data_IF_557465123441
#
_entry.id   IF_557465123441
#
_cell.length_a   1.000
_cell.length_b   1.000
_cell.length_c   1.000
_cell.angle_alpha   90.00
_cell.angle_beta   90.00
_cell.angle_gamma   90.00
#
_symmetry.space_group_name_H-M   'P 1'
#
loop_
_entity.id
_entity.type
_entity.pdbx_description
1 polymer ?
#
# COMPACT_ATOMS: atom_id res chain seq x y z
N UNK A 1 3.60 -30.23 -4.59
CA UNK A 1 2.97 -29.31 -5.10
C UNK A 1 3.57 -28.89 -6.31
N UNK A 2 2.84 -28.52 -7.27
CA UNK A 2 3.05 -28.73 -8.87
C UNK A 2 3.35 -27.03 -9.28
N UNK A 3 2.95 -26.04 -8.72
CA UNK A 3 3.13 -24.57 -8.71
C UNK A 3 3.16 -23.92 -7.43
N UNK A 4 3.62 -23.09 -7.05
CA UNK A 4 3.61 -22.70 -5.93
C UNK A 4 3.85 -21.04 -6.08
N UNK A 5 3.00 -19.78 -5.59
CA UNK A 5 2.97 -18.48 -5.77
C UNK A 5 3.54 -17.70 -4.17
N UNK A 6 4.28 -17.04 -4.18
CA UNK A 6 5.22 -16.45 -3.44
C UNK A 6 4.89 -15.43 -2.91
N UNK A 7 3.74 -14.58 -2.00
CA UNK A 7 3.54 -13.45 -2.21
C UNK A 7 4.83 -12.88 -1.45
N UNK A 8 5.98 -11.93 -2.00
CA UNK A 8 7.07 -10.70 -1.66
C UNK A 8 6.30 -9.94 -1.16
N UNK A 9 7.37 -8.87 -1.46
CA UNK A 9 7.03 -7.04 -0.78
C UNK A 9 8.08 -6.60 -1.80
N UNK A 10 7.79 -5.31 -2.17
CA UNK A 10 8.69 -4.17 -2.86
C UNK A 10 9.74 -3.86 -1.34
N UNK A 11 9.88 -4.03 -0.12
CA UNK A 11 10.62 -3.66 0.55
C UNK A 11 11.84 -4.75 0.63
N UNK A 12 12.08 -5.79 -0.38
CA UNK A 12 13.59 -5.98 -0.81
C UNK A 12 14.51 -5.26 -1.42
N UNK A 13 14.13 -4.11 -1.99
CA UNK A 13 14.84 -3.27 -2.89
C UNK A 13 15.54 -2.88 -1.86
N UNK A 14 16.61 -2.42 -2.41
CA UNK A 14 17.34 -1.26 -1.85
C UNK A 14 17.02 0.03 -1.20
N UNK A 15 17.28 0.79 0.01
CA UNK A 15 16.48 1.96 0.20
C UNK A 15 16.72 2.93 -0.58
N UNK A 16 17.99 3.13 -1.54
CA UNK A 16 18.45 4.25 -2.40
C UNK A 16 18.32 3.71 -3.60
N UNK A 17 17.68 2.37 -4.26
CA UNK A 17 17.63 1.77 -5.52
C UNK A 17 16.90 2.99 -6.43
N UNK A 18 17.79 2.99 -7.87
CA UNK A 18 17.18 3.64 -9.00
C UNK A 18 15.58 3.66 -9.22
N UNK A 19 15.08 4.26 -9.90
CA UNK A 19 13.50 4.12 -10.04
C UNK A 19 12.80 4.69 -11.44
N UNK A 20 12.25 3.88 -11.97
CA UNK A 20 11.23 2.66 -11.04
C UNK A 20 12.54 1.70 -10.62
N UNK A 21 12.09 0.86 -9.55
CA UNK A 21 12.78 0.03 -9.18
C UNK A 21 12.76 -1.32 -9.88
N UNK A 22 13.74 -2.09 -10.60
CA UNK A 22 13.44 -3.19 -11.46
C UNK A 22 13.97 -4.42 -10.58
N UNK A 23 13.58 -5.62 -10.91
CA UNK A 23 13.81 -6.98 -10.13
C UNK A 23 15.39 -7.05 -10.10
N UNK A 24 16.49 -6.42 -10.85
CA UNK A 24 17.98 -6.78 -10.84
C UNK A 24 18.11 -6.04 -9.80
N UNK A 25 17.65 -4.51 -9.25
CA UNK A 25 17.96 -3.98 -8.11
C UNK A 25 18.20 -4.83 -6.94
N UNK A 26 17.86 -5.56 -6.87
CA UNK A 26 17.75 -6.98 -5.65
C UNK A 26 19.11 -7.18 -4.81
N UNK A 27 19.36 -6.69 -3.52
CA UNK A 27 20.86 -6.95 -3.08
C UNK A 27 22.03 -6.24 -4.17
N UNK A 28 21.69 -5.23 -4.19
CA UNK A 28 22.63 -4.25 -5.26
C UNK A 28 22.86 -3.11 -3.90
N UNK A 29 22.17 -3.14 -2.82
CA UNK A 29 22.84 -1.91 -1.82
C UNK A 29 22.29 -1.97 -0.54
N UNK A 30 22.48 -1.30 0.48
CA UNK A 30 21.82 -1.46 1.76
C UNK A 30 19.97 -1.60 1.98
N UNK A 31 19.31 -2.25 2.96
CA UNK A 31 17.95 -2.19 2.93
C UNK A 31 17.61 -1.41 3.62
N UNK A 32 16.20 -0.58 3.52
CA UNK A 32 15.62 0.46 4.59
C UNK A 32 15.82 -0.19 6.02
N UNK A 33 16.78 0.18 7.06
CA UNK A 33 17.07 0.01 8.17
C UNK A 33 15.66 -0.17 9.07
N UNK A 34 14.72 0.43 9.01
CA UNK A 34 12.98 0.12 9.29
C UNK A 34 12.53 -1.23 9.19
N UNK A 35 12.80 -1.47 8.00
CA UNK A 35 11.98 -2.97 7.22
C UNK A 35 13.00 -3.89 6.98
N UNK A 36 14.26 -4.04 7.65
CA UNK A 36 15.33 -5.00 7.08
C UNK A 36 14.81 -6.27 7.58
N UNK A 37 14.62 -6.35 8.64
CA UNK A 37 13.98 -8.35 9.29
C UNK A 37 13.28 -8.37 8.57
N UNK A 38 11.76 -7.59 8.13
CA UNK A 38 10.93 -8.17 6.66
C UNK A 38 11.03 -8.63 6.00
N UNK A 39 12.34 -7.63 5.33
CA UNK A 39 12.92 -7.62 3.68
C UNK A 39 13.28 -8.81 3.65
N UNK A 40 14.67 -9.45 4.30
CA UNK A 40 15.35 -10.35 4.62
C UNK A 40 14.61 -11.51 4.68
N UNK A 41 13.89 -11.37 5.37
CA UNK A 41 12.49 -12.72 5.50
C UNK A 41 12.23 -13.02 3.79
N UNK A 42 11.70 -12.24 3.45
CA UNK A 42 11.00 -12.29 2.16
C UNK A 42 12.08 -12.47 0.65
N UNK A 43 13.28 -11.59 0.96
CA UNK A 43 14.71 -12.35 0.49
C UNK A 43 14.70 -13.40 0.07
N UNK A 44 15.05 -13.99 1.37
CA UNK A 44 15.33 -15.60 1.78
C UNK A 44 14.12 -16.27 1.13
N UNK A 45 12.70 -15.85 1.68
CA UNK A 45 11.44 -16.82 0.51
C UNK A 45 11.75 -17.08 -0.93
N UNK A 46 12.03 -15.69 -1.26
CA UNK A 46 12.14 -15.37 -2.74
C UNK A 46 13.25 -16.19 -3.70
N UNK A 47 14.58 -16.44 -2.93
CA UNK A 47 15.76 -17.43 -3.41
C UNK A 47 15.78 -18.64 -2.91
N UNK A 48 14.87 -19.39 -1.54
CA UNK A 48 14.08 -20.38 -1.87
C UNK A 48 13.16 -21.11 -3.15
N UNK A 49 12.62 -20.14 -3.27
CA UNK A 49 12.13 -20.69 -4.62
C UNK A 49 12.74 -21.12 -5.81
N UNK A 50 13.60 -19.62 -6.24
CA UNK A 50 14.50 -19.70 -7.29
C UNK A 50 15.46 -21.19 -7.18
N UNK A 51 16.09 -21.29 -6.18
CA UNK A 51 17.19 -22.14 -5.65
C UNK A 51 16.57 -23.74 -5.58
N UNK A 52 14.75 -23.86 -5.54
CA UNK A 52 13.92 -24.93 -5.52
C UNK A 52 13.90 -24.96 -7.32
N UNK A 53 13.67 -24.27 -7.94
CA UNK A 53 13.62 -24.11 -9.21
C UNK A 53 14.40 -24.99 -10.15
N UNK A 54 15.39 -23.97 -9.63
CA UNK A 54 17.12 -24.50 -10.42
C UNK A 54 17.47 -25.93 -10.08
N UNK A 55 17.24 -26.54 -8.96
CA UNK A 55 18.25 -27.61 -8.62
C UNK A 55 17.19 -28.69 -8.81
N UNK A 56 15.66 -28.50 -8.37
CA UNK A 56 14.55 -29.81 -8.46
C UNK A 56 13.80 -29.69 -9.90
N UNK A 57 14.05 -28.39 -10.86
CA UNK A 57 12.51 -28.65 -11.70
C UNK A 57 10.90 -27.80 -11.35
N UNK A 58 11.45 -27.25 -10.28
CA UNK A 58 9.94 -26.67 -9.82
C UNK A 58 9.22 -25.72 -10.40
N UNK A 59 7.90 -25.68 -10.58
CA UNK A 59 7.79 -24.24 -11.35
C UNK A 59 7.10 -22.70 -9.57
N UNK A 60 8.06 -22.74 -8.83
CA UNK A 60 7.57 -21.89 -7.88
C UNK A 60 8.29 -20.14 -8.40
N UNK A 61 6.80 -19.00 -8.58
CA UNK A 61 7.09 -18.05 -8.84
C UNK A 61 6.79 -17.05 -7.56
N UNK A 62 7.72 -15.96 -7.78
CA UNK A 62 8.00 -15.18 -6.15
C UNK A 62 7.34 -13.70 -7.30
N UNK A 63 6.53 -13.04 -6.40
CA UNK A 63 5.66 -11.60 -6.40
C UNK A 63 6.11 -10.76 -5.82
N UNK A 64 6.49 -9.34 -6.60
CA UNK A 64 6.58 -8.61 -5.23
C UNK A 64 5.88 -7.32 -5.68
N UNK A 65 4.45 -7.60 -4.68
CA UNK A 65 3.13 -6.35 -4.74
C UNK A 65 4.20 -4.81 -4.30
N UNK A 66 3.47 -3.70 -4.48
CA UNK A 66 3.71 -2.79 -4.55
C UNK A 66 2.70 -1.98 -3.38
N UNK A 67 2.03 -0.91 -2.82
CA UNK A 67 1.64 -0.67 -1.97
C UNK A 67 0.01 -1.04 -2.13
N UNK A 68 -0.69 -2.13 -1.65
CA UNK A 68 -1.75 -2.48 -1.26
C UNK A 68 -2.77 -1.68 -0.71
N UNK A 69 -3.97 -1.70 -1.20
CA UNK A 69 -5.28 -1.13 -0.54
C UNK A 69 -6.50 -1.69 -0.90
N UNK A 70 -7.26 -1.64 -0.50
CA UNK A 70 -8.31 -1.89 -0.56
C UNK A 70 -10.10 -2.28 0.52
N UNK A 71 -10.63 -3.30 0.46
CA UNK A 71 -11.53 -3.66 1.74
C UNK A 71 -10.79 -4.44 2.49
N UNK A 72 -12.04 -4.33 3.76
CA UNK A 72 -11.41 -5.23 4.88
C UNK A 72 -9.34 -4.40 5.14
N UNK A 73 -9.11 -3.39 4.78
CA UNK A 73 -7.95 -2.61 5.14
C UNK A 73 -7.45 -2.39 6.84
N UNK A 74 -6.36 -1.92 7.26
CA UNK A 74 -6.71 -1.87 8.80
C UNK A 74 -6.85 0.02 8.89
N UNK A 75 -7.60 0.49 9.27
CA UNK A 75 -8.25 2.14 9.32
C UNK A 75 -7.63 2.75 10.51
N UNK A 76 -7.04 1.63 11.31
CA UNK A 76 -6.32 2.69 12.48
C UNK A 76 -5.63 3.68 12.49
N UNK A 77 -5.60 4.76 13.71
CA UNK A 77 -5.24 6.47 13.41
C UNK A 77 -3.82 6.41 13.04
N UNK A 78 -2.79 5.49 13.93
CA UNK A 78 -1.62 5.54 14.08
C UNK A 78 -1.01 3.95 13.74
N UNK A 79 -1.67 3.21 13.66
CA UNK A 79 -0.79 1.67 13.12
C UNK A 79 -1.37 1.05 12.14
N UNK A 80 -1.99 1.93 10.81
CA UNK A 80 -2.42 1.96 9.71
C UNK A 80 -1.33 2.08 8.48
N UNK A 81 -1.74 1.67 7.43
CA UNK A 81 -0.79 2.58 6.07
C UNK A 81 -1.56 3.85 5.46
N UNK A 82 -0.76 4.46 4.79
CA UNK A 82 -1.35 6.08 4.72
C UNK A 82 -2.44 6.24 4.63
N UNK A 83 -3.19 5.37 3.01
CA UNK A 83 -4.24 5.54 2.69
C UNK A 83 -5.46 5.18 3.00
N UNK A 84 -5.78 4.22 4.26
CA UNK A 84 -6.51 4.00 5.12
C UNK A 84 -6.66 4.94 5.97
N UNK A 85 -5.34 5.30 6.79
CA UNK A 85 -5.43 6.39 7.68
C UNK A 85 -5.88 8.10 7.22
N UNK A 86 -5.81 8.11 6.08
CA UNK A 86 -6.15 9.17 5.46
C UNK A 86 -7.83 9.48 4.91
N UNK A 87 -8.07 8.36 4.65
CA UNK A 87 -9.45 8.60 4.33
C UNK A 87 -10.39 8.43 5.69
N UNK A 88 -9.92 7.77 6.83
CA UNK A 88 -10.57 7.74 8.36
C UNK A 88 -10.66 9.45 8.74
N UNK A 89 -9.19 9.92 9.27
CA UNK A 89 -8.90 11.13 9.35
C UNK A 89 -10.03 12.31 8.94
N UNK A 90 -10.31 11.94 7.69
CA UNK A 90 -10.67 12.77 6.74
C UNK A 90 -12.46 13.35 6.82
N UNK A 91 -12.79 11.55 6.83
CA UNK A 91 -13.95 11.33 7.17
C UNK A 91 -14.67 11.95 8.45
N UNK A 92 -13.66 11.57 8.96
CA UNK A 92 -14.58 11.97 10.69
C UNK A 92 -14.12 13.69 10.99
N UNK A 93 -12.81 14.24 10.14
CA UNK A 93 -12.73 15.43 10.42
C UNK A 93 -13.98 16.30 9.24
N UNK A 94 -14.68 15.56 8.44
CA UNK A 94 -15.56 16.05 7.35
C UNK A 94 -17.27 15.83 8.48
N UNK A 95 -16.84 14.84 9.27
CA UNK A 95 -18.37 14.62 10.19
C UNK A 95 -18.38 15.80 11.15
N UNK A 96 -17.43 15.98 11.81
CA UNK A 96 -17.39 16.95 12.86
C UNK A 96 -17.58 18.43 12.16
N UNK A 97 -17.12 18.66 10.88
CA UNK A 97 -17.82 19.88 10.47
C UNK A 97 -18.71 20.15 10.27
N UNK A 98 -19.39 18.80 9.43
CA UNK A 98 -20.98 18.56 9.55
C UNK A 98 -21.97 18.63 10.65
N UNK A 99 -21.41 18.15 12.17
CA UNK A 99 -21.70 17.83 13.36
C UNK A 99 -22.49 16.72 12.77
N UNK A 100 -22.24 15.78 12.09
CA UNK A 100 -22.90 14.74 11.87
C UNK A 100 -22.39 13.25 13.10
N UNK A 101 -23.02 13.47 14.17
CA UNK A 101 -22.75 12.55 15.31
C UNK A 101 -22.94 11.44 15.15
N UNK A 102 -23.99 10.74 14.07
CA UNK A 102 -24.23 9.45 13.71
C UNK A 102 -23.54 9.04 12.99
N UNK A 103 -22.57 9.59 12.40
CA UNK A 103 -21.91 9.06 11.88
C UNK A 103 -20.50 8.76 12.20
N UNK A 104 -20.01 9.74 12.89
CA UNK A 104 -19.01 9.47 14.08
C UNK A 104 -18.87 8.28 14.78
N UNK A 105 -19.91 8.39 15.43
CA UNK A 105 -20.71 7.22 16.45
C UNK A 105 -20.50 6.03 15.66
N UNK A 106 -20.96 5.89 14.58
CA UNK A 106 -21.33 4.75 13.89
C UNK A 106 -19.67 4.20 13.26
N UNK A 107 -18.91 5.25 13.31
CA UNK A 107 -17.15 4.85 12.51
C UNK A 107 -16.61 4.38 14.25
N UNK A 108 -16.90 4.66 15.14
CA UNK A 108 -16.24 4.57 16.21
C UNK A 108 -16.44 3.40 16.73
N UNK A 109 -18.00 2.94 16.95
CA UNK A 109 -18.55 1.58 16.91
C UNK A 109 -18.33 0.60 16.38
N UNK A 110 -17.49 0.90 15.08
CA UNK A 110 -16.80 -0.22 13.99
C UNK A 110 -15.55 -0.39 14.44
N UNK A 111 -14.86 1.16 14.75
CA UNK A 111 -12.84 1.06 14.93
C UNK A 111 -13.19 2.09 16.26
N UNK A 112 -13.13 1.52 17.50
CA UNK A 112 -12.92 2.28 18.99
C UNK A 112 -11.37 2.61 18.79
N UNK A 113 -11.00 3.40 19.38
CA UNK A 113 -9.94 4.44 19.37
C UNK A 113 -9.74 4.53 20.65
N UNK A 114 -7.93 3.93 21.36
CA UNK A 114 -7.88 4.12 22.46
C UNK A 114 -9.03 3.55 23.83
N UNK A 115 -10.13 2.88 23.48
CA UNK A 115 -11.05 2.56 24.33
C UNK A 115 -12.66 3.23 23.81
N UNK A 116 -12.33 4.02 23.55
CA UNK A 116 -13.44 4.90 23.28
C UNK A 116 -14.27 4.40 22.00
N UNK A 117 -15.64 4.18 22.24
CA UNK A 117 -16.27 3.34 21.20
C UNK A 117 -17.39 4.29 20.66
N UNK A 118 -18.37 4.63 19.90
CA UNK A 118 -19.48 5.10 19.26
C UNK A 118 -20.81 5.52 20.52
N UNK A 119 -20.40 4.62 22.03
CA UNK A 119 -21.40 5.01 23.18
C UNK A 119 -20.49 6.15 23.86
N UNK A 120 -19.44 6.77 23.69
CA UNK A 120 -18.64 7.76 24.45
C UNK A 120 -19.30 9.08 24.61
N UNK A 121 -19.26 9.69 25.66
CA UNK A 121 -19.46 10.78 25.89
C UNK A 121 -18.86 12.33 24.63
N UNK A 122 -19.71 12.82 23.90
CA UNK A 122 -18.64 14.11 23.26
C UNK A 122 -17.67 14.49 23.49
N UNK A 123 -17.82 14.60 24.55
CA UNK A 123 -16.25 15.09 25.31
C UNK A 123 -15.38 14.35 25.25
N UNK A 124 -15.68 13.07 25.34
CA UNK A 124 -14.45 12.12 25.18
C UNK A 124 -13.76 11.46 23.83
N UNK A 125 -14.99 11.71 23.26
CA UNK A 125 -15.06 11.85 21.43
C UNK A 125 -13.84 12.62 20.83
N UNK A 126 -14.61 14.22 21.35
CA UNK A 126 -13.65 15.01 20.76
C UNK A 126 -12.23 14.88 21.43
N UNK A 127 -12.07 14.88 22.71
CA UNK A 127 -10.71 14.60 23.20
C UNK A 127 -9.60 13.46 22.18
N UNK A 128 -10.25 12.30 21.97
CA UNK A 128 -9.71 11.31 21.29
C UNK A 128 -9.42 11.85 20.25
N UNK A 129 -10.42 12.18 19.43
CA UNK A 129 -10.00 13.07 18.10
C UNK A 129 -9.05 13.74 17.64
N UNK A 130 -8.90 15.11 18.97
CA UNK A 130 -7.85 15.90 18.97
C UNK A 130 -6.66 15.78 18.62
N UNK A 131 -6.35 14.19 19.83
CA UNK A 131 -5.35 14.17 20.06
C UNK A 131 -4.85 13.60 18.55
N UNK A 132 -5.53 13.08 17.81
CA UNK A 132 -5.25 12.86 16.70
C UNK A 132 -5.19 14.09 15.47
N UNK A 133 -5.52 14.88 15.98
CA UNK A 133 -5.48 16.18 15.23
C UNK A 133 -6.45 16.39 13.94
N UNK A 134 -7.59 15.70 14.51
CA UNK A 134 -8.64 15.22 13.49
C UNK A 134 -9.70 16.85 14.78
N UNK A 135 -9.92 17.43 13.47
CA UNK A 135 -11.21 18.65 14.15
C UNK A 135 -11.83 19.13 13.18
N UNK A 136 -13.34 19.60 13.00
CA UNK A 136 -13.95 19.82 12.33
C UNK A 136 -13.28 21.34 11.30
N UNK A 137 -12.52 22.14 11.23
CA UNK A 137 -12.26 22.74 10.32
C UNK A 137 -10.83 22.56 9.66
N UNK A 138 -9.99 21.50 10.41
CA UNK A 138 -8.56 20.59 9.81
C UNK A 138 -8.62 19.75 10.31
N UNK A 139 -8.06 19.13 9.59
CA UNK A 139 -6.94 17.75 10.06
C UNK A 139 -5.46 17.43 9.58
N UNK A 140 -4.75 17.15 10.65
CA UNK A 140 -3.31 17.61 10.14
C UNK A 140 -2.60 15.56 10.15
N UNK A 141 -2.43 15.78 8.98
CA UNK A 141 -1.06 14.57 8.60
C UNK A 141 -0.01 15.02 8.23
N UNK A 142 1.15 14.04 9.12
CA UNK A 142 2.62 13.81 9.23
C UNK A 142 2.87 13.89 7.83
N UNK A 143 4.17 14.54 7.36
CA UNK A 143 5.28 14.70 7.14
C UNK A 143 5.31 16.06 6.04
N UNK A 144 5.71 15.62 4.85
CA UNK A 144 5.68 17.07 3.81
C UNK A 144 4.50 16.99 3.23
N UNK A 145 3.75 15.68 2.85
CA UNK A 145 3.09 15.87 1.75
C UNK A 145 3.55 14.98 0.32
N UNK A 146 5.27 15.58 0.30
CA UNK A 146 5.79 15.17 -1.24
C UNK A 146 6.33 14.00 -1.61
N UNK A 147 6.47 13.06 -0.45
CA UNK A 147 6.83 11.67 -0.95
C UNK A 147 5.81 11.01 -2.01
N UNK A 148 6.57 10.68 -2.58
CA UNK A 148 6.16 9.65 -4.10
C UNK A 148 5.84 8.37 -3.41
N UNK A 149 4.29 7.57 -4.03
CA UNK A 149 3.75 6.69 -3.52
C UNK A 149 3.26 5.68 -4.38
N UNK A 150 2.96 4.48 -5.09
CA UNK A 150 2.83 3.62 -5.84
C UNK A 150 1.35 2.68 -5.05
N UNK A 151 -0.01 2.71 -5.52
CA UNK A 151 -0.96 1.84 -4.97
C UNK A 151 -1.38 1.14 -6.16
N UNK A 152 -1.58 0.14 -5.51
CA UNK A 152 -2.62 -0.90 -6.05
C UNK A 152 -3.52 -1.27 -5.50
N UNK A 153 -5.10 -1.66 -6.31
CA UNK A 153 -5.89 -2.14 -5.70
C UNK A 153 -5.73 -3.89 -5.08
N UNK A 154 -6.48 -4.49 -3.94
CA UNK A 154 -6.27 -5.43 -3.29
C UNK A 154 -6.58 -6.44 -4.43
N UNK A 155 -7.97 -6.10 -5.06
CA UNK A 155 -8.38 -7.48 -6.17
C UNK A 155 -7.69 -7.71 -7.25
N UNK A 156 -7.20 -6.44 -7.48
CA UNK A 156 -6.28 -6.25 -8.59
C UNK A 156 -4.54 -7.06 -8.59
N UNK A 157 -4.20 -7.26 -7.23
CA UNK A 157 -3.29 -7.87 -6.89
C UNK A 157 -3.54 -9.36 -6.85
N UNK A 158 -5.10 -9.82 -6.86
CA UNK A 158 -5.48 -10.90 -6.45
C UNK A 158 -5.56 -11.78 -8.14
N UNK A 159 -6.34 -10.57 -8.93
CA UNK A 159 -6.16 -11.03 -10.15
C UNK A 159 -5.21 -11.39 -10.49
N UNK A 160 -4.00 -10.42 -10.44
CA UNK A 160 -3.11 -11.03 -11.15
C UNK A 160 -2.38 -12.04 -10.68
N UNK A 161 -2.11 -12.36 -9.40
CA UNK A 161 -2.23 -13.81 -8.60
C UNK A 161 -2.25 -14.69 -9.00
N UNK A 162 -3.90 -14.42 -9.59
CA UNK A 162 -4.40 -16.01 -10.37
C UNK A 162 -3.98 -15.89 -11.73
N UNK A 163 -3.89 -14.99 -12.31
CA UNK A 163 -3.16 -14.95 -14.03
C UNK A 163 -1.90 -15.28 -13.62
N UNK A 164 -1.09 -14.85 -13.40
CA UNK A 164 0.59 -15.76 -13.22
C UNK A 164 0.36 -17.51 -12.86
N UNK A 165 -0.22 -17.44 -11.68
CA UNK A 165 -0.86 -18.79 -11.31
C UNK A 165 -1.33 -19.74 -12.58
N UNK A 166 -1.83 -19.34 -13.75
CA UNK A 166 -2.83 -19.50 -14.53
C UNK A 166 -1.31 -19.88 -15.68
N UNK A 167 -1.12 -18.75 -16.29
CA UNK A 167 -0.36 -18.63 -17.49
C UNK A 167 1.09 -18.39 -17.43
N UNK A 168 1.45 -18.07 -16.16
CA UNK A 168 3.06 -17.53 -16.35
C UNK A 168 3.81 -18.93 -15.64
N UNK A 169 5.27 -19.28 -16.20
CA UNK A 169 5.97 -20.53 -15.71
C UNK A 169 7.28 -20.13 -15.10
N UNK A 170 8.25 -20.46 -14.54
CA UNK A 170 9.28 -20.04 -14.26
C UNK A 170 10.53 -19.44 -15.49
N UNK A 171 10.01 -20.10 -16.21
CA UNK A 171 10.81 -20.59 -17.30
C UNK A 171 10.50 -18.74 -18.43
N UNK A 172 9.20 -18.35 -17.82
CA UNK A 172 8.89 -17.46 -18.80
C UNK A 172 9.42 -16.35 -17.95
N UNK A 173 10.18 -16.00 -16.69
CA UNK A 173 10.71 -14.93 -16.18
C UNK A 173 11.75 -14.74 -16.27
N UNK A 174 12.69 -15.04 -17.20
CA UNK A 174 14.34 -14.95 -17.38
C UNK A 174 14.27 -15.22 -18.60
N UNK A 175 15.34 -14.63 -19.21
CA UNK A 175 15.30 -14.65 -20.78
C UNK A 175 16.29 -16.35 -20.79
N UNK A 176 16.20 -17.18 -22.15
CA UNK A 176 16.67 -18.02 -21.97
C UNK A 176 17.69 -18.03 -22.66
N UNK A 177 18.62 -18.83 -22.45
CA UNK A 177 20.60 -18.86 -22.79
C UNK A 177 20.59 -17.74 -21.56
N UNK A 178 20.39 -17.71 -20.73
CA UNK A 178 20.84 -17.05 -19.50
C UNK A 178 21.92 -17.47 -19.05
N UNK A 179 23.70 -17.06 -18.40
CA UNK A 179 24.23 -18.90 -17.73
C UNK A 179 23.58 -18.31 -16.31
N UNK A 180 23.48 -17.00 -15.96
CA UNK A 180 23.26 -16.94 -14.23
C UNK A 180 21.36 -16.46 -13.92
N UNK A 181 21.31 -17.77 -13.60
CA UNK A 181 19.00 -17.71 -14.12
C UNK A 181 19.27 -16.78 -12.60
N UNK A 182 19.04 -15.70 -11.88
CA UNK A 182 18.76 -14.88 -11.11
C UNK A 182 17.13 -13.69 -10.92
N UNK A 183 17.35 -13.18 -9.95
CA UNK A 183 16.04 -12.10 -10.00
C UNK A 183 14.77 -12.57 -10.98
N UNK A 184 14.08 -13.54 -10.81
CA UNK A 184 13.17 -14.25 -11.14
C UNK A 184 11.91 -13.85 -11.15
N UNK A 185 11.92 -12.84 -9.64
CA UNK A 185 11.04 -12.07 -9.55
C UNK A 185 10.13 -11.44 -10.37
N UNK A 186 8.57 -11.36 -10.19
CA UNK A 186 8.08 -10.10 -10.65
C UNK A 186 7.55 -9.28 -9.81
N UNK A 187 7.58 -8.25 -9.96
CA UNK A 187 6.91 -6.64 -9.60
C UNK A 187 5.30 -6.67 -10.08
N UNK A 188 4.75 -6.80 -8.70
CA UNK A 188 3.49 -6.30 -9.06
C UNK A 188 3.05 -5.06 -8.80
N UNK A 189 2.26 -4.04 -10.02
CA UNK A 189 2.15 -2.60 -9.59
C UNK A 189 1.47 -2.19 -10.78
N UNK A 190 1.38 -1.11 -10.72
CA UNK A 190 0.88 0.05 -11.51
C UNK A 190 1.30 0.64 -12.53
N UNK A 191 3.12 0.65 -11.91
CA UNK A 191 3.98 1.92 -12.75
C UNK A 191 3.25 3.07 -12.51
N UNK A 192 2.68 3.96 -11.65
CA UNK A 192 2.27 5.16 -11.56
C UNK A 192 2.68 5.57 -10.26
N UNK A 193 2.85 6.72 -9.74
CA UNK A 193 2.88 7.21 -8.70
C UNK A 193 2.23 8.68 -8.17
N UNK A 194 1.72 8.77 -7.28
CA UNK A 194 0.88 10.07 -6.93
C UNK A 194 1.75 10.63 -5.61
N UNK A 195 1.74 11.72 -5.51
CA UNK A 195 2.28 11.89 -3.56
C UNK A 195 1.52 12.35 -2.90
N UNK A 196 1.79 12.22 -1.74
CA UNK A 196 0.63 12.11 -0.16
C UNK A 196 0.12 13.10 -0.40
N UNK A 197 0.18 14.55 -0.74
CA UNK A 197 -0.69 15.66 -1.19
C UNK A 197 -1.63 15.62 -2.03
N UNK A 198 -1.55 15.12 -3.19
CA UNK A 198 -2.07 15.20 -4.17
C UNK A 198 -2.98 13.99 -4.04
N UNK A 199 -2.82 12.33 -3.03
CA UNK A 199 -3.35 11.61 -2.70
C UNK A 199 -4.44 12.03 -1.40
N UNK A 200 -4.08 13.33 -0.78
CA UNK A 200 -5.26 14.06 0.36
C UNK A 200 -6.28 14.95 -0.37
N UNK A 201 -5.82 15.50 -1.31
CA UNK A 201 -6.73 16.14 -2.19
C UNK A 201 -7.67 15.31 -2.96
N UNK A 202 -7.60 14.42 -3.47
CA UNK A 202 -8.56 13.17 -4.18
C UNK A 202 -9.13 12.39 -3.00
N UNK A 203 -8.87 12.57 -1.73
CA UNK A 203 -9.61 11.84 -0.44
C UNK A 203 -10.64 13.24 -0.22
N UNK A 204 -9.92 14.41 -0.26
CA UNK A 204 -11.01 15.33 0.48
C UNK A 204 -12.10 15.98 -0.85
N UNK A 205 -11.68 15.42 -2.35
CA UNK A 205 -12.32 15.53 -3.42
C UNK A 205 -13.79 14.98 -2.96
N UNK A 206 -13.07 13.75 -2.94
CA UNK A 206 -14.17 11.76 -2.95
C UNK A 206 -15.14 12.42 -1.53
N UNK A 207 -14.94 12.56 -0.25
CA UNK A 207 -15.19 12.70 0.64
C UNK A 207 -16.35 14.27 0.92
N UNK A 208 -15.71 15.27 0.25
CA UNK A 208 -16.35 16.67 -0.16
C UNK A 208 -16.09 17.13 1.48
N UNK A 209 -15.09 17.07 2.12
CA UNK A 209 -14.60 17.68 3.22
C UNK A 209 -14.50 18.77 3.38
N UNK A 210 -14.93 19.89 3.40
CA UNK A 210 -14.81 21.58 3.14
C UNK A 210 -13.78 21.95 4.49
N UNK A 211 -13.66 21.44 5.19
CA UNK A 211 -11.86 22.11 5.86
C UNK A 211 -10.56 22.02 5.58
N UNK A 212 -9.58 21.86 6.00
CA UNK A 212 -8.23 22.45 5.68
C UNK A 212 -7.23 21.20 5.70
N UNK A 213 -7.04 20.47 4.87
CA UNK A 213 -5.58 19.45 5.09
C UNK A 213 -4.19 20.01 5.77
N UNK A 214 -3.90 19.71 6.48
CA UNK A 214 -2.27 20.58 6.80
C UNK A 214 -0.99 19.49 7.10
N UNK A 215 0.03 19.74 6.42
CA UNK A 215 0.94 18.70 6.62
C UNK A 215 2.05 19.23 7.47
N UNK A 216 2.07 18.20 8.88
CA UNK A 216 3.35 18.26 9.49
C UNK A 216 4.58 18.11 9.75
N UNK A 217 5.61 19.07 8.76
CA UNK A 217 6.60 19.17 8.28
C UNK A 217 7.98 18.40 9.61
N UNK A 218 7.37 18.46 10.73
CA UNK A 218 7.98 18.03 11.81
C UNK A 218 8.77 16.67 12.27
N UNK A 219 6.92 16.26 11.34
CA UNK A 219 6.77 14.77 11.36
C UNK A 219 8.02 14.06 10.15
N UNK A 220 8.54 12.39 10.07
CA UNK A 220 9.44 12.42 9.04
C UNK A 220 8.35 11.47 7.88
N UNK A 221 8.63 12.17 6.79
CA UNK A 221 8.61 11.52 5.56
C UNK A 221 8.65 10.59 5.07
N UNK A 222 9.45 9.81 5.71
CA UNK A 222 10.11 8.34 5.13
C UNK A 222 10.45 8.45 3.86
N UNK A 223 10.50 7.17 3.08
CA UNK A 223 11.47 7.14 1.80
C UNK A 223 10.65 8.16 1.00
N UNK A 224 11.68 8.78 0.07
CA UNK A 224 11.05 9.83 -0.92
C UNK A 224 10.55 9.34 -1.66
N UNK A 225 10.57 7.81 -2.80
CA UNK A 225 10.19 7.89 -3.99
C UNK A 225 10.12 5.81 -3.51
N UNK A 226 9.18 5.34 -4.03
CA UNK A 226 8.72 3.87 -4.25
C UNK A 226 7.93 3.88 -5.47
N UNK A 227 8.56 3.35 -6.44
CA UNK A 227 7.89 3.03 -7.93
C UNK A 227 8.22 1.65 -8.34
N UNK A 228 7.77 0.46 -8.52
CA UNK A 228 7.74 -0.48 -9.53
C UNK A 228 8.31 -0.08 -10.79
N UNK A 229 8.88 -0.65 -11.16
CA UNK A 229 9.33 -1.39 -12.65
C UNK A 229 8.09 -2.47 -13.51
N UNK A 230 7.20 -2.22 -13.70
CA UNK A 230 6.28 -3.34 -14.25
C UNK A 230 6.44 -3.46 -15.53
N UNK A 231 7.55 -3.46 -16.34
CA UNK A 231 7.96 -4.02 -17.55
C UNK A 231 7.85 -5.49 -17.82
N UNK A 232 8.11 -6.47 -17.15
CA UNK A 232 7.72 -7.45 -16.87
C UNK A 232 7.11 -8.03 -16.88
N UNK A 233 5.93 -7.47 -16.00
CA UNK A 233 4.50 -8.22 -15.98
C UNK A 233 4.11 -7.80 -17.08
N UNK A 234 4.05 -6.30 -17.16
CA UNK A 234 3.33 -6.50 -18.69
C UNK A 234 3.62 -7.87 -19.89
N UNK A 235 5.17 -7.36 -19.89
CA UNK A 235 5.33 -8.44 -21.26
C UNK A 235 4.90 -9.93 -21.15
N UNK A 236 4.87 -9.92 -19.47
CA UNK A 236 4.41 -11.28 -19.17
C UNK A 236 2.48 -11.42 -20.16
N UNK A 237 1.80 -10.12 -20.10
CA UNK A 237 0.54 -9.91 -20.60
C UNK A 237 -0.52 -9.79 -19.69
N UNK A 238 -0.38 -9.26 -18.60
CA UNK A 238 -1.56 -8.64 -17.45
C UNK A 238 -0.61 -7.23 -16.92
N UNK A 239 -2.06 -6.68 -17.00
CA UNK A 239 -2.11 -4.83 -16.74
C UNK A 239 -2.79 -4.74 -15.56
N UNK A 240 -3.09 -3.84 -14.79
CA UNK A 240 -4.08 -3.40 -13.98
C UNK A 240 -4.72 -2.79 -14.83
N UNK A 241 -6.25 -2.62 -14.29
CA UNK A 241 -7.46 -1.91 -14.59
C UNK A 241 -8.38 -0.27 -13.84
N UNK A 242 -7.53 -0.83 -12.40
CA UNK A 242 -8.17 0.42 -11.61
C UNK A 242 -7.24 1.70 -11.31
N UNK A 243 -7.24 2.35 -11.33
CA UNK A 243 -6.38 3.54 -11.14
C UNK A 243 -6.47 4.29 -9.70
N UNK A 244 -5.75 5.11 -9.30
CA UNK A 244 -6.12 5.42 -7.66
C UNK A 244 -7.21 6.46 -7.27
N UNK A 245 -7.63 6.76 -8.61
CA UNK A 245 -9.01 7.91 -8.36
C UNK A 245 -10.21 6.99 -8.60
N UNK A 246 -10.20 5.72 -9.18
CA UNK A 246 -11.53 4.61 -9.02
C UNK A 246 -11.33 3.89 -7.67
N UNK A 247 -10.07 3.56 -7.29
CA UNK A 247 -10.08 3.01 -6.01
C UNK A 247 -10.18 3.50 -4.95
N UNK A 248 -9.95 4.62 -4.82
CA UNK A 248 -10.23 5.11 -3.51
C UNK A 248 -11.63 5.86 -3.51
N UNK A 249 -12.91 5.98 -4.68
CA UNK A 249 -13.87 5.65 -4.57
C UNK A 249 -14.31 4.92 -4.13
N UNK A 250 -14.15 3.89 -4.28
CA UNK A 250 -14.48 2.23 -4.02
C UNK A 250 -14.32 2.23 -2.67
N UNK A 251 -12.94 2.68 -2.45
CA UNK A 251 -12.60 1.95 -1.10
C UNK A 251 -13.68 3.36 -0.07
N UNK A 252 -13.56 4.07 -0.29
CA UNK A 252 -14.30 4.93 0.39
C UNK A 252 -16.09 4.66 0.28
N UNK A 253 -16.43 4.40 -0.47
CA UNK A 253 -18.31 4.01 -0.44
C UNK A 253 -17.88 2.06 0.60
N UNK A 254 -16.95 1.53 0.48
CA UNK A 254 -16.61 0.64 1.51
C UNK A 254 -16.64 0.89 2.61
N UNK A 255 -15.96 1.65 2.62
CA UNK A 255 -15.63 2.24 4.17
C UNK A 255 -17.11 2.53 5.19
N UNK A 256 -17.84 3.21 4.38
CA UNK A 256 -19.14 3.94 4.50
C UNK A 256 -20.39 2.73 5.13
N UNK A 257 -20.23 1.87 3.89
CA UNK A 257 -21.00 0.35 4.41
C UNK A 257 -20.68 -0.27 5.64
#
# INVERSE_FOLDING_TARGET
VKKLLFLGSTCIYPRDAEQPMKENALLTSPLEYTNEPYAIAKIAGLKMCESFNLQYGTNYIAVMPTNLYGPNDNFHLENSHVLPAMIRKIHLAKCLNESDWGAIRKDLSLRPVEGVDGTASEGEILSVLHKYAITGPSVVLWGTGKPLREFLWSEEMADASVYIMEHVNFEDTYQKGTKDVRNCHINIGTGKEITIAALADLIVKETKYQGKVIFDSTKPDGTMRKLTDVSKLHALGWHHRIDIEEGVHKMYQWYLS
#
